data_IF_178673962863
#
_entry.id   IF_178673962863
#
_cell.length_a   1.000
_cell.length_b   1.000
_cell.length_c   1.000
_cell.angle_alpha   90.00
_cell.angle_beta   90.00
_cell.angle_gamma   90.00
#
_symmetry.space_group_name_H-M   'P 1'
#
loop_
_entity.id
_entity.type
_entity.pdbx_description
1 polymer ?
#
# COMPACT_ATOMS: atom_id res chain seq x y z
N UNK A 1 16.92 -3.38 7.83
CA UNK A 1 16.10 -2.28 8.38
C UNK A 1 14.44 -2.16 7.93
N UNK A 2 13.86 -3.74 7.98
CA UNK A 2 12.43 -3.95 7.50
C UNK A 2 11.55 -3.87 8.73
N UNK A 3 11.03 -2.94 8.75
CA UNK A 3 9.87 -2.66 9.67
C UNK A 3 8.50 -2.03 9.04
N UNK A 4 8.02 -2.69 8.81
CA UNK A 4 6.52 -1.79 8.90
C UNK A 4 5.87 -0.75 7.94
N UNK A 5 5.76 -0.72 6.36
CA UNK A 5 5.36 -0.04 5.61
C UNK A 5 3.96 -0.16 5.78
N UNK A 6 2.96 -1.24 6.36
CA UNK A 6 1.87 -1.19 6.97
C UNK A 6 1.39 -0.81 7.78
N UNK A 7 1.80 -0.54 8.65
CA UNK A 7 1.66 0.16 9.75
C UNK A 7 0.61 1.75 9.46
N UNK A 8 -0.44 1.52 9.45
CA UNK A 8 -1.63 2.43 10.21
C UNK A 8 -0.87 3.97 9.52
N UNK A 9 -1.95 4.50 8.62
CA UNK A 9 -2.04 5.57 8.38
C UNK A 9 -1.40 6.40 7.05
N UNK A 10 -0.15 6.20 6.54
CA UNK A 10 0.23 6.79 5.60
C UNK A 10 0.66 6.15 3.96
N UNK A 11 -0.49 5.58 3.95
CA UNK A 11 -0.69 5.53 2.48
C UNK A 11 -0.50 6.28 1.76
N UNK A 12 -1.57 7.20 1.48
CA UNK A 12 -1.81 8.36 0.71
C UNK A 12 -0.57 9.10 0.78
N UNK A 13 -0.10 9.69 2.20
CA UNK A 13 0.94 10.45 2.04
C UNK A 13 2.28 9.54 1.26
N UNK A 14 2.55 8.92 1.96
CA UNK A 14 3.12 7.78 1.46
C UNK A 14 3.41 7.73 -0.18
N UNK A 15 2.19 7.50 -1.13
CA UNK A 15 1.58 6.94 -2.41
C UNK A 15 2.28 9.06 -2.80
N UNK A 16 2.27 9.79 -2.15
CA UNK A 16 1.95 11.10 -2.65
C UNK A 16 3.71 11.54 -2.89
N UNK A 17 4.47 11.22 -1.27
CA UNK A 17 6.02 11.70 -1.79
C UNK A 17 6.78 9.93 -2.45
N UNK A 18 6.25 9.17 -2.40
CA UNK A 18 7.17 8.12 -3.27
C UNK A 18 6.96 8.28 -4.95
N UNK A 19 5.93 8.63 -5.42
CA UNK A 19 5.98 8.95 -6.58
C UNK A 19 6.62 9.76 -7.32
N UNK A 20 6.53 10.85 -6.42
CA UNK A 20 7.87 11.87 -7.54
C UNK A 20 9.23 11.55 -7.10
N UNK A 21 9.40 10.92 -6.14
CA UNK A 21 10.95 10.12 -5.89
C UNK A 21 11.22 8.90 -7.00
N UNK A 22 9.88 7.90 -7.32
CA UNK A 22 10.21 7.48 -8.21
C UNK A 22 9.56 7.69 -9.74
N UNK A 23 9.74 8.60 -10.24
CA UNK A 23 9.55 9.61 -11.62
C UNK A 23 10.86 8.79 -12.55
N UNK A 24 11.61 8.42 -12.67
CA UNK A 24 12.42 8.22 -13.17
C UNK A 24 12.17 6.64 -13.31
N UNK A 25 12.01 6.03 -15.10
CA UNK A 25 11.33 5.01 -15.76
C UNK A 25 11.89 3.81 -15.15
N UNK A 26 13.61 4.02 -14.21
CA UNK A 26 14.32 2.81 -13.66
C UNK A 26 13.59 2.78 -12.45
N UNK A 27 13.11 3.57 -11.79
CA UNK A 27 12.30 2.62 -10.31
C UNK A 27 10.78 2.31 -10.69
N UNK A 28 10.80 1.64 -9.35
CA UNK A 28 9.59 0.83 -9.44
C UNK A 28 8.76 0.96 -8.10
N UNK A 29 7.74 1.32 -8.16
CA UNK A 29 6.52 1.49 -6.60
C UNK A 29 6.23 -0.16 -6.77
N UNK A 30 6.43 -0.50 -5.67
CA UNK A 30 5.79 -2.11 -5.17
C UNK A 30 5.04 -2.31 -3.89
N UNK A 31 4.19 -2.48 -3.57
CA UNK A 31 2.71 -2.41 -2.25
C UNK A 31 2.79 -3.94 -1.81
N UNK A 32 2.86 -3.86 -1.04
CA UNK A 32 2.91 -5.50 -0.14
C UNK A 32 1.86 -5.26 0.86
N UNK A 33 0.52 -5.65 0.61
CA UNK A 33 -0.45 -5.54 1.43
C UNK A 33 -1.29 -6.58 1.80
N UNK A 34 -1.81 -6.82 3.06
CA UNK A 34 -2.67 -7.66 2.95
C UNK A 34 -4.29 -6.79 3.06
N UNK A 35 -5.27 -6.92 1.98
CA UNK A 35 -6.24 -6.49 2.16
C UNK A 35 -7.02 -6.00 3.57
N UNK A 36 -7.42 -5.38 4.09
CA UNK A 36 -8.18 -4.91 5.11
C UNK A 36 -9.98 -4.47 4.92
N UNK A 37 -9.79 -3.37 4.92
CA UNK A 37 -11.47 -2.95 4.64
C UNK A 37 -11.85 -2.51 3.32
N UNK A 38 -13.16 -2.20 2.85
CA UNK A 38 -13.51 -1.09 1.71
C UNK A 38 -13.13 -0.03 2.11
N UNK A 39 -13.54 0.22 3.49
CA UNK A 39 -13.34 1.73 4.04
C UNK A 39 -11.48 2.01 3.77
N UNK A 40 -10.30 1.44 3.63
CA UNK A 40 -9.22 1.45 3.67
C UNK A 40 -8.63 2.62 2.90
N UNK A 41 -7.69 3.30 2.90
CA UNK A 41 -8.05 4.50 1.63
C UNK A 41 -6.99 4.34 0.60
N UNK A 42 -6.29 2.57 0.57
CA UNK A 42 -6.05 2.07 -0.60
C UNK A 42 -6.97 1.32 -1.35
N UNK A 43 -7.97 1.09 -1.08
CA UNK A 43 -9.25 0.14 -1.58
C UNK A 43 -9.47 1.13 -3.17
N UNK A 44 -9.69 2.60 -2.99
CA UNK A 44 -10.04 3.10 -4.36
C UNK A 44 -9.04 2.99 -5.34
N UNK A 45 -7.79 2.94 -4.94
CA UNK A 45 -6.68 2.96 -5.23
C UNK A 45 -6.35 1.50 -6.05
N UNK A 46 -6.79 0.52 -5.24
CA UNK A 46 -6.71 -1.02 -5.42
C UNK A 46 -8.04 -1.30 -6.48
N UNK A 47 -9.09 -0.70 -6.45
CA UNK A 47 -10.40 -0.62 -7.26
C UNK A 47 -9.90 0.17 -8.82
N UNK A 48 -9.15 0.97 -8.46
CA UNK A 48 -8.78 1.99 -10.15
C UNK A 48 -10.09 3.07 -9.82
N UNK A 49 -10.99 3.35 -8.79
CA UNK A 49 -12.03 4.52 -8.62
C UNK A 49 -11.08 5.60 -8.77
N UNK A 50 -10.07 5.68 -8.14
CA UNK A 50 -8.98 6.97 -8.12
C UNK A 50 -8.62 6.83 -9.25
N UNK A 51 -8.52 5.96 -10.25
CA UNK A 51 -7.91 6.20 -11.93
C UNK A 51 -9.16 6.98 -12.43
N UNK A 52 -10.31 6.67 -12.00
CA UNK A 52 -11.34 7.45 -12.79
C UNK A 52 -11.84 8.97 -12.32
N UNK A 53 -11.09 9.10 -10.95
CA UNK A 53 -11.33 10.71 -10.35
C UNK A 53 -11.11 11.45 -11.00
N UNK A 54 -11.68 12.56 -11.67
CA UNK A 54 -11.64 13.84 -12.33
C UNK A 54 -11.41 13.39 -14.48
N UNK A 55 -11.94 12.41 -14.52
CA UNK A 55 -11.80 11.47 -15.83
C UNK A 55 -13.50 12.12 -16.25
N UNK A 56 -13.42 12.24 -17.48
CA UNK A 56 -15.62 11.61 -18.11
C UNK A 56 -15.63 10.52 -17.99
N UNK A 57 -16.82 10.57 -17.60
CA UNK A 57 -17.38 8.82 -17.85
C UNK A 57 -17.46 8.04 -19.20
N UNK A 58 -17.60 8.39 -20.29
CA UNK A 58 -16.34 7.84 -21.29
C UNK A 58 -15.51 7.15 -21.20
N UNK A 59 -14.65 7.65 -20.15
CA UNK A 59 -13.29 7.09 -19.92
C UNK A 59 -12.84 6.65 -18.73
N UNK A 60 -14.51 6.39 -18.01
CA UNK A 60 -14.07 5.48 -16.98
C UNK A 60 -13.75 3.84 -17.05
N UNK A 61 -12.76 3.61 -16.66
CA UNK A 61 -12.42 2.48 -16.72
C UNK A 61 -12.99 1.29 -15.57
N UNK A 62 -13.66 -0.25 -15.91
CA UNK A 62 -13.53 -1.02 -14.72
C UNK A 62 -12.98 -1.89 -14.74
N UNK A 63 -12.47 -2.46 -13.24
CA UNK A 63 -11.31 -3.11 -13.42
C UNK A 63 -11.90 -4.32 -12.89
N UNK A 64 -11.58 -5.75 -12.91
CA UNK A 64 -11.47 -7.01 -12.78
C UNK A 64 -10.81 -7.13 -11.69
N UNK A 65 -11.31 -6.97 -10.57
CA UNK A 65 -10.30 -7.13 -9.10
C UNK A 65 -10.75 -8.41 -8.56
N UNK A 66 -11.35 -9.33 -9.54
CA UNK A 66 -11.56 -10.78 -8.63
C UNK A 66 -10.25 -11.79 -8.22
N UNK A 67 -9.92 -12.52 -7.83
CA UNK A 67 -9.00 -13.68 -7.64
C UNK A 67 -8.54 -14.55 -8.35
N UNK A 68 -9.76 -14.72 -9.40
CA UNK A 68 -9.76 -15.82 -10.79
C UNK A 68 -8.68 -14.65 -11.77
N UNK A 69 -9.52 -13.15 -11.86
CA UNK A 69 -8.55 -12.30 -13.10
C UNK A 69 -7.13 -11.98 -12.42
N UNK A 70 -6.69 -12.18 -10.89
CA UNK A 70 -6.03 -11.53 -10.67
C UNK A 70 -4.50 -12.58 -10.14
N UNK A 71 -4.99 -13.97 -9.76
CA UNK A 71 -3.97 -14.74 -9.46
C UNK A 71 -2.37 -15.06 -10.20
N UNK A 72 -2.81 -14.61 -11.46
CA UNK A 72 -1.32 -15.17 -12.28
C UNK A 72 -0.59 -14.02 -12.44
N UNK A 73 -1.09 -12.74 -12.04
CA UNK A 73 -0.39 -11.50 -12.14
C UNK A 73 -1.14 -10.87 -13.56
N UNK A 74 -1.51 -9.40 -13.85
CA UNK A 74 -1.82 -8.69 -14.74
C UNK A 74 -1.67 -7.51 -14.69
N UNK A 75 -1.20 -6.91 -16.03
CA UNK A 75 -1.10 -5.40 -16.26
C UNK A 75 -2.47 -4.96 -16.48
N UNK A 76 -3.00 -3.68 -15.71
CA UNK A 76 -4.18 -3.26 -15.68
C UNK A 76 -3.83 -2.32 -16.54
N UNK A 77 -5.35 -1.38 -17.18
CA UNK A 77 -5.67 -0.50 -17.62
C UNK A 77 -4.80 0.82 -17.33
N UNK A 78 -4.67 0.90 -15.82
CA UNK A 78 -4.29 2.24 -15.91
C UNK A 78 -2.61 1.99 -15.94
N UNK A 79 -2.29 0.87 -16.33
CA UNK A 79 -0.66 0.53 -16.21
C UNK A 79 -0.22 0.09 -15.13
N UNK A 80 -0.75 -0.25 -13.48
CA UNK A 80 -0.47 -1.05 -13.05
C UNK A 80 -0.15 -2.41 -13.12
N UNK A 81 0.71 -3.19 -12.36
CA UNK A 81 0.71 -4.58 -12.09
C UNK A 81 -0.07 -4.69 -11.10
N UNK A 82 -1.23 -5.68 -10.97
CA UNK A 82 -1.94 -5.96 -10.01
C UNK A 82 -1.68 -7.75 -9.62
N UNK A 83 -1.48 -8.36 -8.87
CA UNK A 83 -1.94 -9.64 -8.26
C UNK A 83 -1.73 -9.82 -6.72
N UNK A 84 -3.14 -11.45 -6.73
CA UNK A 84 -3.27 -11.34 -5.61
C UNK A 84 -2.44 -12.90 -5.56
N UNK A 85 -1.82 -13.36 -4.05
CA UNK A 85 -1.52 -14.45 -4.06
C UNK A 85 -2.25 -15.12 -2.63
N UNK A 86 -2.87 -15.88 -2.93
CA UNK A 86 -3.74 -16.54 -1.61
C UNK A 86 -2.58 -17.58 -0.77
N UNK A 87 -2.59 -18.63 0.06
CA UNK A 87 -2.38 -19.33 0.30
C UNK A 87 -2.47 -20.92 0.03
N UNK A 88 -3.33 -20.79 -0.23
CA UNK A 88 -3.86 -21.74 -1.47
C UNK A 88 -2.68 -21.81 -2.87
N UNK A 89 -3.15 -20.67 -3.45
CA UNK A 89 -1.96 -20.50 -5.09
C UNK A 89 -0.28 -20.81 -4.58
N UNK A 90 -0.05 -20.23 -2.96
CA UNK A 90 1.03 -20.73 -2.55
C UNK A 90 1.25 -22.11 -2.23
N UNK A 91 0.70 -23.13 -1.59
CA UNK A 91 0.65 -24.42 -1.38
C UNK A 91 0.46 -24.72 -3.07
N UNK A 92 -0.44 -24.60 -3.57
CA UNK A 92 -0.22 -25.19 -5.02
C UNK A 92 1.16 -24.64 -5.95
N UNK A 93 1.79 -23.96 -5.93
CA UNK A 93 3.32 -23.35 -6.01
C UNK A 93 4.36 -24.26 -5.92
N UNK A 94 4.08 -24.48 -4.55
CA UNK A 94 5.13 -25.78 -4.34
C UNK A 94 5.24 -25.16 -2.50
N UNK A 95 4.58 -24.18 -2.50
CA UNK A 95 5.37 -23.51 -0.61
C UNK A 95 5.15 -24.50 0.19
N UNK A 96 6.20 -25.20 0.82
CA UNK A 96 5.88 -26.26 1.98
C UNK A 96 6.37 -25.50 3.22
N UNK A 97 6.47 -24.20 3.00
CA UNK A 97 6.99 -23.50 4.36
C UNK A 97 5.84 -23.38 5.28
N UNK A 98 4.77 -23.62 5.35
CA UNK A 98 3.68 -23.27 6.00
C UNK A 98 2.26 -24.13 6.62
N UNK A 99 2.47 -23.76 8.00
CA UNK A 99 1.67 -25.06 8.44
C UNK A 99 0.05 -24.46 8.67
N UNK A 100 -0.93 -25.15 7.41
CA UNK A 100 -2.36 -24.24 7.14
C UNK A 100 -3.01 -24.84 8.33
N UNK A 101 -2.58 -25.75 8.64
CA UNK A 101 -3.86 -26.27 10.13
C UNK A 101 -3.42 -25.42 11.33
N UNK A 102 -2.42 -25.15 11.82
CA UNK A 102 -1.72 -24.72 12.58
C UNK A 102 -2.30 -22.95 12.72
N UNK A 103 -2.01 -22.26 11.13
CA UNK A 103 -2.95 -21.16 11.29
C UNK A 103 -4.01 -20.68 11.01
N UNK A 104 -4.38 -22.07 11.16
CA UNK A 104 -6.20 -22.66 11.41
C UNK A 104 -6.88 -22.29 12.35
N UNK A 105 -6.05 -23.41 13.19
CA UNK A 105 -6.36 -22.99 14.65
C UNK A 105 -6.24 -21.37 15.31
N UNK A 106 -5.32 -21.37 14.77
CA UNK A 106 -4.67 -19.52 15.58
C UNK A 106 -5.79 -18.28 15.85
N UNK A 107 -6.14 -18.15 14.03
CA UNK A 107 -7.24 -17.48 13.53
C UNK A 107 -8.54 -17.67 13.47
N UNK A 108 -9.34 -16.66 13.87
CA UNK A 108 -10.90 -16.93 13.18
C UNK A 108 -10.63 -17.35 11.95
N UNK A 109 -12.18 -17.95 11.72
CA UNK A 109 -12.45 -17.92 10.35
C UNK A 109 -12.18 -16.69 9.40
N UNK A 110 -12.94 -15.80 10.24
CA UNK A 110 -12.86 -14.36 9.25
C UNK A 110 -11.20 -13.49 9.04
N UNK A 111 -10.70 -13.22 10.17
CA UNK A 111 -9.41 -13.20 9.92
C UNK A 111 -8.66 -14.18 8.96
N UNK A 112 -8.49 -15.66 9.12
CA UNK A 112 -7.75 -16.71 8.42
C UNK A 112 -7.62 -16.21 6.73
N UNK A 113 -9.45 -16.20 6.21
CA UNK A 113 -9.65 -15.55 4.73
C UNK A 113 -9.29 -14.20 4.36
N UNK A 114 -9.17 -13.02 5.37
CA UNK A 114 -9.12 -11.49 5.22
C UNK A 114 -7.21 -11.74 5.72
N UNK A 115 -6.74 -12.41 6.22
CA UNK A 115 -4.86 -12.52 5.87
C UNK A 115 -4.69 -13.67 5.07
N UNK A 116 -5.31 -14.47 5.02
CA UNK A 116 -4.52 -15.67 4.19
C UNK A 116 -5.14 -15.85 3.04
N UNK A 117 -6.48 -15.44 3.08
CA UNK A 117 -7.44 -15.65 1.11
C UNK A 117 -7.45 -14.70 0.81
N UNK A 118 -7.08 -13.37 1.29
CA UNK A 118 -6.71 -12.43 0.60
C UNK A 118 -8.12 -11.61 -0.05
N UNK A 119 -9.48 -11.57 1.25
CA UNK A 119 -10.65 -11.46 0.82
C UNK A 119 -10.82 -9.61 1.82
N UNK A 120 -11.57 -8.98 1.11
CA UNK A 120 -11.66 -7.69 1.82
C UNK A 120 -13.09 -7.76 2.65
N UNK A 121 -13.12 -7.20 3.99
CA UNK A 121 -13.70 -7.20 5.13
C UNK A 121 -14.91 -6.01 4.96
N UNK A 122 -16.08 -5.94 4.59
CA UNK A 122 -17.17 -4.87 4.31
C UNK A 122 -17.38 -4.17 5.52
N UNK A 123 -17.10 -2.93 5.58
CA UNK A 123 -17.87 -2.07 6.57
C UNK A 123 -19.06 -2.15 7.53
N UNK A 124 -19.35 -3.37 7.87
CA UNK A 124 -20.12 -3.29 8.86
C UNK A 124 -20.56 -4.26 10.03
N UNK A 125 -19.03 -4.85 10.50
CA UNK A 125 -19.19 -6.02 11.29
C UNK A 125 -18.68 -5.18 12.65
N UNK A 126 -17.96 -4.01 12.70
CA UNK A 126 -16.88 -2.96 13.43
C UNK A 126 -18.20 -2.22 14.36
N UNK A 127 -17.99 -2.28 15.79
CA UNK A 127 -19.05 -1.61 17.02
C UNK A 127 -18.25 0.21 16.69
N UNK A 128 -17.24 0.26 15.83
CA UNK A 128 -16.72 1.78 15.71
C UNK A 128 -16.36 2.16 14.50
N UNK A 129 -16.44 3.25 13.64
CA UNK A 129 -16.17 3.09 12.49
C UNK A 129 -14.90 3.44 12.61
N UNK A 130 -14.27 2.99 10.84
CA UNK A 130 -12.70 3.81 11.27
C UNK A 130 -12.16 5.00 10.76
N UNK A 131 -13.17 5.94 11.00
CA UNK A 131 -13.37 7.21 10.67
C UNK A 131 -12.96 7.85 12.24
N UNK A 132 -13.54 7.25 13.26
CA UNK A 132 -14.15 7.26 14.68
C UNK A 132 -12.64 7.12 15.78
N UNK A 133 -11.81 5.71 14.92
CA UNK A 133 -10.81 5.27 15.34
C UNK A 133 -9.29 6.19 15.43
N UNK A 134 -9.55 6.61 13.47
CA UNK A 134 -8.52 7.31 13.19
C UNK A 134 -8.41 8.63 14.40
N UNK A 135 -9.47 9.78 14.54
CA UNK A 135 -9.41 10.42 15.26
C UNK A 135 -8.59 10.47 16.52
N UNK A 136 -9.32 9.08 17.64
CA UNK A 136 -8.31 8.77 18.58
C UNK A 136 -7.09 8.54 18.78
N UNK A 137 -6.46 8.64 17.32
CA UNK A 137 -5.04 7.81 16.96
C UNK A 137 -4.39 9.01 17.41
N UNK A 138 -3.53 9.32 18.30
CA UNK A 138 -2.44 10.43 18.63
C UNK A 138 -1.36 10.15 18.54
N UNK A 139 -0.18 10.75 17.84
CA UNK A 139 1.61 10.24 17.65
C UNK A 139 2.09 10.71 18.95
N UNK A 140 2.77 9.16 18.94
CA UNK A 140 3.39 9.42 20.21
C UNK A 140 5.04 10.18 20.83
N UNK A 141 5.43 10.52 19.42
CA UNK A 141 5.99 11.56 19.27
C UNK A 141 5.86 13.00 19.86
N UNK A 142 4.64 13.38 19.79
CA UNK A 142 4.41 14.79 20.60
C UNK A 142 4.26 14.28 21.88
N UNK A 143 4.76 13.62 22.99
CA UNK A 143 4.85 13.51 23.94
C UNK A 143 5.91 13.76 24.44
N UNK A 144 7.12 13.04 23.69
CA UNK A 144 8.83 12.81 23.85
C UNK A 144 9.36 14.30 23.46
N UNK A 145 8.49 15.17 23.16
CA UNK A 145 9.35 16.29 22.54
C UNK A 145 9.60 17.24 23.28
N UNK A 146 9.43 16.64 24.90
CA UNK A 146 9.95 17.70 25.97
C UNK A 146 11.06 17.46 26.27
N UNK A 147 11.37 16.25 25.76
CA UNK A 147 12.69 15.94 26.67
C UNK A 147 14.39 15.57 25.87
N UNK A 148 14.23 16.11 24.52
CA UNK A 148 14.74 16.86 23.73
C UNK A 148 14.74 17.97 22.77
N UNK A 149 14.53 18.67 23.83
CA UNK A 149 15.25 20.22 23.01
C UNK A 149 16.12 20.99 23.45
N UNK A 150 17.44 20.65 22.75
CA UNK A 150 18.48 21.61 22.51
C UNK A 150 18.04 22.53 21.63
N UNK A 151 18.08 23.51 22.61
CA UNK A 151 17.52 25.24 22.31
C UNK A 151 18.83 25.53 20.87
N UNK A 152 18.41 25.54 19.36
CA UNK A 152 19.26 26.32 18.46
C UNK A 152 18.16 27.42 18.05
N UNK A 153 18.31 28.60 18.44
CA UNK A 153 17.27 29.65 17.51
C UNK A 153 17.72 29.95 17.15
N UNK A 154 17.74 30.81 15.82
CA UNK A 154 17.79 31.60 14.59
C UNK A 154 19.19 31.51 14.18
N UNK A 155 18.55 31.56 12.75
CA UNK A 155 19.02 32.78 12.46
C UNK A 155 18.28 32.65 10.47
N UNK A 156 17.35 33.37 10.33
CA UNK A 156 17.14 34.12 8.58
C UNK A 156 18.05 34.35 7.79
N UNK A 157 17.75 33.54 6.54
CA UNK A 157 17.94 34.14 5.20
C UNK A 157 17.03 33.38 4.18
N UNK A 158 16.58 34.12 3.46
CA UNK A 158 15.40 33.52 2.47
C UNK A 158 16.28 33.07 0.86
N UNK A 159 16.30 32.02 0.32
CA UNK A 159 16.40 31.72 -1.09
C UNK A 159 14.94 31.37 -2.03
N UNK A 160 14.88 31.98 -2.67
CA UNK A 160 13.55 32.00 -3.22
C UNK A 160 13.94 30.53 -4.41
N UNK A 161 12.14 30.26 -5.02
CA UNK A 161 11.72 29.11 -5.93
C UNK A 161 12.77 28.66 -7.08
N UNK A 162 12.66 27.32 -7.78
CA UNK A 162 12.78 27.01 -8.51
C UNK A 162 13.60 25.98 -9.47
N UNK A 163 13.95 24.71 -9.80
CA UNK A 163 15.15 24.14 -10.26
C UNK A 163 15.14 22.59 -10.79
N UNK A 164 14.72 22.34 -12.29
CA UNK A 164 14.81 21.62 -12.85
C UNK A 164 16.31 21.11 -13.19
N UNK A 165 17.08 19.93 -13.02
CA UNK A 165 17.98 19.43 -13.42
C UNK A 165 17.68 18.08 -14.10
N UNK A 166 18.10 17.61 -15.49
CA UNK A 166 17.82 16.69 -16.40
C UNK A 166 19.33 16.00 -16.69
N UNK A 167 19.77 14.21 -16.63
CA UNK A 167 20.30 13.89 -17.68
C UNK A 167 19.99 12.47 -17.78
N UNK A 168 20.56 11.95 -19.02
CA UNK A 168 20.28 10.45 -19.55
C UNK A 168 21.61 9.63 -19.11
N UNK A 169 21.34 8.48 -18.88
CA UNK A 169 21.78 7.31 -20.00
C UNK A 169 22.22 6.01 -19.55
N UNK A 170 21.14 4.54 -19.43
CA UNK A 170 21.06 3.16 -19.55
C UNK A 170 22.41 2.34 -18.93
N UNK A 171 22.15 1.65 -18.36
CA UNK A 171 22.50 0.28 -18.37
C UNK A 171 21.85 -1.03 -17.57
N UNK A 172 21.24 -1.98 -17.96
CA UNK A 172 21.03 -3.10 -17.28
C UNK A 172 21.66 -3.67 -15.96
N UNK A 173 21.12 -4.38 -15.30
CA UNK A 173 21.21 -5.30 -14.84
C UNK A 173 20.24 -5.91 -14.09
N UNK A 174 20.35 -8.09 -13.82
CA UNK A 174 19.57 -9.05 -14.29
C UNK A 174 18.66 -9.28 -12.91
N UNK A 175 17.54 -9.72 -13.02
CA UNK A 175 16.52 -9.95 -11.53
C UNK A 175 16.82 -11.31 -11.79
N UNK A 176 17.37 -11.91 -10.47
CA UNK A 176 17.25 -13.26 -9.91
C UNK A 176 16.42 -12.75 -8.39
N UNK A 177 15.21 -13.05 -8.14
CA UNK A 177 14.60 -13.22 -6.93
C UNK A 177 13.65 -14.68 -6.57
N UNK A 178 14.78 -15.22 -5.87
CA UNK A 178 13.80 -16.30 -4.78
C UNK A 178 12.93 -15.77 -4.12
#
# INVERSE_FOLDING_TARGET
MWTSIFGFRIFEELTRVAKPMASQKQYRITYFSTPSSTAHPAYPFWTGSRFNEGRPKAEHVKFDVSHAALSGGRLCEDGQWRQIVTLDDAEKSGCTLFDRRQLELENSPAEFRQLFMCEFVEDGDGVFSWADLKRCQVDSWELLGGIFTSRSACVRRGICRCGWVMTRRFRGMRRVWW
#
